data_IF_286129386556
#
_entry.id   IF_286129386556
#
_cell.length_a   1.000
_cell.length_b   1.000
_cell.length_c   1.000
_cell.angle_alpha   90.00
_cell.angle_beta   90.00
_cell.angle_gamma   90.00
#
_symmetry.space_group_name_H-M   'P 1'
#
loop_
_entity.id
_entity.type
_entity.pdbx_description
1 polymer ?
#
# COMPACT_ATOMS: atom_id res chain seq x y z
N UNK A 1 1.72 14.85 -1.35
CA UNK A 1 1.78 13.86 -2.22
C UNK A 1 -0.06 13.63 -1.94
N UNK A 2 -0.18 12.99 -3.04
CA UNK A 2 -1.77 13.03 -2.87
C UNK A 2 -1.64 11.31 -2.32
N UNK A 3 -2.66 11.19 -1.80
CA UNK A 3 -2.73 9.96 -0.76
C UNK A 3 -4.12 9.60 -1.13
N UNK A 4 -4.16 7.97 -1.56
CA UNK A 4 -5.92 7.60 -2.30
C UNK A 4 -5.84 6.49 -1.03
N UNK A 5 -7.53 6.57 -1.15
CA UNK A 5 -8.56 5.40 -0.09
C UNK A 5 -9.06 4.73 -0.89
N UNK A 6 -8.30 3.94 -0.90
CA UNK A 6 -9.30 2.76 -1.89
C UNK A 6 -10.35 1.33 -1.20
N UNK A 7 -10.32 1.31 -0.16
CA UNK A 7 -10.99 0.92 0.86
C UNK A 7 -12.08 1.49 1.48
N UNK A 8 -12.19 2.86 1.44
CA UNK A 8 -13.48 3.53 1.73
C UNK A 8 -14.06 3.79 0.18
N UNK A 9 -13.47 3.97 -0.79
CA UNK A 9 -14.21 4.00 -2.22
C UNK A 9 -14.83 2.41 -2.54
N UNK A 10 -14.28 1.15 -1.78
CA UNK A 10 -14.97 0.02 -2.29
C UNK A 10 -15.91 -0.13 -1.66
N UNK A 11 -15.92 0.07 -0.06
CA UNK A 11 -16.96 0.21 1.10
C UNK A 11 -17.85 1.04 1.06
N UNK A 12 -18.25 2.24 0.68
CA UNK A 12 -18.87 3.39 -0.06
C UNK A 12 -19.50 3.39 -1.45
N UNK A 13 -19.21 2.35 -2.22
CA UNK A 13 -19.41 1.73 -3.57
C UNK A 13 -18.92 3.03 -4.52
N UNK A 14 -18.41 4.23 -3.86
CA UNK A 14 -17.71 5.05 -4.68
C UNK A 14 -16.85 5.07 -5.96
N UNK A 15 -16.83 5.95 -6.50
CA UNK A 15 -15.60 6.02 -7.55
C UNK A 15 -13.78 5.74 -7.60
N UNK A 16 -12.84 5.33 -7.53
CA UNK A 16 -11.93 4.91 -6.72
C UNK A 16 -11.07 6.05 -7.94
N UNK A 17 -10.28 6.52 -6.96
CA UNK A 17 -9.15 8.16 -7.46
C UNK A 17 -8.25 7.44 -8.15
N UNK A 18 -8.04 8.28 -9.50
CA UNK A 18 -7.10 8.36 -10.46
C UNK A 18 -5.55 8.29 -10.82
N UNK A 19 -5.23 6.94 -9.35
CA UNK A 19 -3.90 6.97 -9.11
C UNK A 19 -2.83 6.88 -10.05
N UNK A 20 -3.20 6.08 -11.17
CA UNK A 20 -2.56 5.93 -12.24
C UNK A 20 -2.08 7.05 -12.72
N UNK A 21 -3.04 7.93 -13.12
CA UNK A 21 -2.77 9.45 -13.94
C UNK A 21 -2.08 10.18 -12.85
N UNK A 22 -1.85 10.15 -11.71
CA UNK A 22 -0.79 10.98 -11.15
C UNK A 22 0.24 10.24 -11.29
N UNK A 23 0.90 9.01 -11.66
CA UNK A 23 1.76 8.27 -12.06
C UNK A 23 2.53 8.64 -12.86
N UNK A 24 1.45 8.65 -14.18
CA UNK A 24 1.96 9.22 -15.50
C UNK A 24 2.28 10.59 -15.57
N UNK A 25 2.16 11.45 -14.59
CA UNK A 25 2.34 12.92 -14.87
C UNK A 25 3.71 13.23 -14.02
N UNK A 26 4.39 12.00 -13.18
CA UNK A 26 5.26 12.12 -12.92
C UNK A 26 5.37 12.27 -11.61
N UNK A 27 4.12 12.23 -10.57
CA UNK A 27 3.98 12.28 -9.24
C UNK A 27 3.84 11.09 -8.64
N UNK A 28 4.45 11.20 -7.56
CA UNK A 28 4.34 9.88 -6.58
C UNK A 28 2.90 10.04 -5.97
N UNK A 29 2.59 8.44 -5.57
CA UNK A 29 0.95 8.45 -5.04
C UNK A 29 1.08 7.70 -3.81
N UNK A 30 0.37 8.04 -2.55
CA UNK A 30 0.43 7.20 -1.62
C UNK A 30 -0.85 6.49 -0.96
N UNK A 31 -1.00 5.51 -0.50
CA UNK A 31 -2.03 4.55 -0.49
C UNK A 31 -2.52 4.34 1.31
N UNK A 32 -3.54 4.54 1.86
CA UNK A 32 -3.89 4.31 3.06
C UNK A 32 -5.25 3.41 3.37
N UNK A 33 -5.02 3.18 4.17
CA UNK A 33 -6.69 2.41 4.99
C UNK A 33 -7.82 2.86 4.97
N UNK A 34 -7.91 4.23 5.73
CA UNK A 34 -8.39 5.19 6.64
C UNK A 34 -9.26 3.89 7.60
N UNK A 35 -8.39 3.24 7.94
CA UNK A 35 -9.09 2.53 9.08
C UNK A 35 -10.30 3.01 9.70
N UNK A 36 -11.63 2.62 9.73
CA UNK A 36 -12.58 3.33 10.66
C UNK A 36 -13.72 2.53 10.66
N UNK A 37 -14.74 2.48 11.31
CA UNK A 37 -15.93 1.82 10.86
C UNK A 37 -16.95 2.56 10.53
N UNK A 38 -16.76 3.65 10.02
CA UNK A 38 -17.70 4.38 9.00
C UNK A 38 -17.81 4.16 7.70
N UNK A 39 -16.21 4.58 6.96
CA UNK A 39 -16.09 3.82 5.87
C UNK A 39 -15.10 2.71 5.39
N UNK A 40 -14.07 3.05 5.81
CA UNK A 40 -13.24 1.79 5.75
C UNK A 40 -12.90 0.72 6.98
N UNK A 41 -13.67 -0.46 7.36
CA UNK A 41 -13.69 -1.53 8.24
C UNK A 41 -12.69 -2.46 8.63
N UNK A 42 -11.76 -2.00 7.18
CA UNK A 42 -10.51 -3.25 6.83
C UNK A 42 -8.96 -2.36 7.47
N UNK A 43 -8.35 -2.78 8.07
CA UNK A 43 -6.88 -2.29 7.99
C UNK A 43 -6.05 -2.94 7.54
N UNK A 44 -6.45 -3.67 6.36
CA UNK A 44 -5.06 -4.87 5.88
C UNK A 44 -4.97 -4.10 4.49
N UNK A 45 -3.58 -3.55 4.33
CA UNK A 45 -2.71 -3.47 3.61
C UNK A 45 -2.31 -3.92 2.42
N UNK A 46 -2.79 -5.24 2.58
CA UNK A 46 -2.77 -5.99 1.58
C UNK A 46 -3.60 -5.80 0.13
N UNK A 47 -5.06 -5.68 1.02
CA UNK A 47 -5.96 -5.30 0.42
C UNK A 47 -6.01 -4.10 -0.37
N UNK A 48 -5.73 -3.46 0.52
CA UNK A 48 -5.37 -1.84 -0.24
C UNK A 48 -4.41 -2.07 -1.56
N UNK A 49 -3.24 -2.79 -1.08
CA UNK A 49 -2.40 -2.29 -2.24
C UNK A 49 -2.84 -3.16 -3.56
N UNK A 50 -3.54 -4.36 -3.42
CA UNK A 50 -4.44 -4.87 -4.54
C UNK A 50 -5.20 -4.10 -5.14
N UNK A 51 -6.43 -3.16 -4.02
CA UNK A 51 -7.27 -2.49 -5.14
C UNK A 51 -6.72 -1.60 -5.79
N UNK A 52 -5.65 -0.86 -5.15
CA UNK A 52 -4.79 0.12 -6.43
C UNK A 52 -3.87 -0.62 -7.23
N UNK A 53 -4.10 -1.85 -7.34
CA UNK A 53 -3.52 -2.64 -8.52
C UNK A 53 -4.91 -2.96 -9.66
N UNK A 54 -5.82 -3.49 -8.84
CA UNK A 54 -7.14 -3.76 -9.80
C UNK A 54 -7.82 -2.51 -10.41
N UNK A 55 -8.33 -1.55 -9.43
CA UNK A 55 -8.56 -1.20 -9.25
C UNK A 55 -8.41 0.87 -10.15
N UNK A 56 -7.12 0.76 -9.50
CA UNK A 56 -6.70 2.18 -9.76
C UNK A 56 -5.49 1.57 -10.79
N UNK A 57 -5.22 0.42 -11.54
CA UNK A 57 -4.28 0.47 -12.35
C UNK A 57 -2.99 0.63 -11.75
N UNK A 58 -2.17 0.58 -11.02
CA UNK A 58 -0.70 0.46 -10.49
C UNK A 58 -0.01 -0.72 -11.08
N UNK A 59 1.08 -1.09 -11.38
CA UNK A 59 1.84 -2.22 -11.26
C UNK A 59 1.89 -2.55 -10.02
N UNK A 60 2.15 -3.44 -9.51
CA UNK A 60 2.54 -4.00 -8.48
C UNK A 60 3.84 -3.23 -7.58
N UNK A 61 4.61 -2.86 -8.30
CA UNK A 61 5.78 -2.29 -7.50
C UNK A 61 5.42 -0.88 -7.56
N UNK A 62 4.64 -0.04 -8.65
CA UNK A 62 4.02 1.50 -8.41
C UNK A 62 3.22 1.15 -6.38
N UNK A 63 2.01 0.04 -6.60
CA UNK A 63 1.46 -0.15 -5.59
C UNK A 63 2.24 -0.35 -3.92
N UNK A 64 3.26 -1.57 -4.40
CA UNK A 64 3.75 -1.82 -3.35
C UNK A 64 4.74 -0.62 -2.60
N UNK A 65 5.40 0.51 -3.31
CA UNK A 65 6.19 2.14 -2.80
C UNK A 65 4.86 2.85 -2.86
N UNK A 66 3.64 2.66 -3.46
CA UNK A 66 2.68 3.85 -2.71
C UNK A 66 2.29 3.03 -1.17
N UNK A 67 2.05 1.85 -0.97
CA UNK A 67 1.88 1.37 0.57
C UNK A 67 3.02 1.68 1.33
N UNK A 68 4.22 2.07 0.76
CA UNK A 68 5.43 1.80 2.17
C UNK A 68 6.33 3.33 1.63
N UNK A 69 7.15 3.28 0.94
CA UNK A 69 7.78 3.88 0.57
C UNK A 69 6.99 6.03 0.52
N UNK A 70 6.30 5.79 -0.36
CA UNK A 70 5.85 6.97 -0.76
C UNK A 70 4.43 7.35 0.80
N UNK A 71 3.87 6.37 1.44
CA UNK A 71 3.09 6.87 2.37
C UNK A 71 4.03 7.07 3.66
N UNK A 72 5.21 6.43 4.33
CA UNK A 72 5.75 6.70 4.72
C UNK A 72 6.82 8.62 4.66
N UNK A 73 6.82 8.76 3.64
CA UNK A 73 6.86 9.95 2.94
C UNK A 73 5.21 11.24 3.16
N UNK A 74 4.63 10.67 3.09
CA UNK A 74 3.52 11.46 3.16
C UNK A 74 2.78 11.77 4.35
N UNK A 75 3.14 10.84 5.53
CA UNK A 75 3.18 11.28 6.96
C UNK A 75 4.64 11.88 7.65
N UNK A 76 5.60 12.20 6.76
CA UNK A 76 6.58 12.98 7.45
C UNK A 76 7.50 11.71 8.13
N UNK A 77 7.53 11.01 7.88
CA UNK A 77 8.46 9.96 8.39
C UNK A 77 9.14 8.88 7.47
N UNK A 78 9.69 10.03 6.55
CA UNK A 78 10.32 8.78 5.03
C UNK A 78 11.85 8.77 6.07
N UNK A 79 12.60 9.43 6.75
CA UNK A 79 13.62 9.46 7.21
C UNK A 79 14.28 7.67 8.29
N UNK A 80 12.59 7.59 8.70
CA UNK A 80 12.65 6.38 9.69
C UNK A 80 12.32 5.23 8.75
N UNK A 81 11.11 4.87 7.99
CA UNK A 81 10.43 4.51 7.82
C UNK A 81 10.69 4.27 6.02
N UNK A 82 9.70 3.11 5.57
CA UNK A 82 9.20 3.09 4.20
C UNK A 82 10.28 2.28 3.35
N UNK A 83 10.85 1.97 4.35
CA UNK A 83 12.50 1.61 2.58
C UNK A 83 13.68 0.61 3.96
N UNK A 84 13.77 -0.35 3.34
CA UNK A 84 15.29 -0.99 3.74
C UNK A 84 16.57 -0.57 3.45
N UNK A 85 17.11 0.30 4.36
CA UNK A 85 17.95 0.90 3.80
C UNK A 85 18.56 1.28 5.76
N UNK A 86 20.05 1.32 5.05
CA UNK A 86 20.89 1.29 6.53
C UNK A 86 20.67 2.84 7.81
N UNK A 87 20.20 2.95 8.19
CA UNK A 87 20.01 4.01 9.67
C UNK A 87 18.90 3.82 9.97
N UNK A 88 17.59 3.50 8.82
CA UNK A 88 16.29 3.27 9.29
C UNK A 88 15.98 2.25 10.40
N UNK A 89 14.19 2.46 11.33
CA UNK A 89 14.04 1.74 11.89
C UNK A 89 13.83 0.13 11.13
N UNK A 90 14.15 -0.75 11.90
CA UNK A 90 14.32 -1.98 11.40
C UNK A 90 12.38 -2.89 11.27
N UNK A 91 11.69 -1.65 10.89
CA UNK A 91 9.72 -1.87 10.98
C UNK A 91 9.36 -3.12 9.77
N UNK A 92 10.10 -4.27 9.57
CA UNK A 92 10.10 -5.23 8.15
C UNK A 92 8.96 -6.71 8.60
N UNK A 93 8.66 -7.42 7.81
CA UNK A 93 8.17 -8.16 7.49
C UNK A 93 9.25 -9.43 6.84
N UNK A 94 9.19 -10.67 7.37
CA UNK A 94 9.85 -11.70 6.59
C UNK A 94 8.48 -12.57 5.68
N UNK A 95 8.72 -12.74 4.75
CA UNK A 95 7.51 -13.92 3.93
C UNK A 95 8.02 -15.51 3.78
N UNK A 96 7.13 -15.82 3.66
CA UNK A 96 7.24 -17.51 3.07
C UNK A 96 8.08 -17.24 1.91
N UNK A 97 8.72 -18.22 1.47
CA UNK A 97 9.55 -18.49 0.67
C UNK A 97 8.77 -18.09 -1.19
N UNK A 98 9.41 -17.99 -1.97
CA UNK A 98 8.29 -18.02 -3.56
C UNK A 98 7.66 -16.89 -2.97
N UNK A 99 7.83 -15.92 -3.00
CA UNK A 99 6.74 -14.12 -2.54
C UNK A 99 7.90 -13.60 -3.23
N UNK A 100 6.42 -12.77 -4.38
CA UNK A 100 7.18 -11.45 -5.07
C UNK A 100 5.73 -10.36 -4.76
N UNK A 101 6.37 -9.59 -5.28
CA UNK A 101 5.57 -8.32 -5.50
C UNK A 101 3.82 -8.84 -6.39
N UNK A 102 3.96 -9.03 -7.15
CA UNK A 102 3.08 -10.02 -8.22
C UNK A 102 2.00 -10.74 -7.18
N UNK A 103 2.32 -11.71 -6.53
CA UNK A 103 1.60 -12.46 -5.57
C UNK A 103 1.44 -11.91 -4.63
N UNK A 104 1.75 -10.46 -3.92
CA UNK A 104 1.57 -9.72 -3.11
C UNK A 104 -0.17 -9.20 -3.69
N UNK A 105 0.45 -8.74 -4.82
CA UNK A 105 -1.28 -8.18 -4.85
C UNK A 105 -2.31 -8.99 -5.57
N UNK A 106 -1.93 -10.24 -5.89
CA UNK A 106 -2.66 -11.07 -6.35
C UNK A 106 -3.45 -12.03 -5.52
N UNK A 107 -2.66 -12.50 -4.38
CA UNK A 107 -3.40 -13.81 -3.35
C UNK A 107 -3.40 -12.79 -2.20
N UNK A 108 -3.65 -12.01 -2.17
CA UNK A 108 -4.10 -10.42 -0.23
C UNK A 108 -4.72 -11.08 0.18
N UNK A 109 -5.13 -12.31 0.14
CA UNK A 109 -5.71 -12.88 1.52
C UNK A 109 -5.11 -14.42 1.83
N UNK A 110 -3.88 -14.57 1.03
CA UNK A 110 -2.92 -15.80 1.78
C UNK A 110 -2.59 -15.68 2.28
N UNK A 111 -1.99 -16.18 3.71
CA UNK A 111 -1.14 -16.30 4.47
C UNK A 111 0.17 -16.03 3.91
N UNK A 112 1.08 -14.51 4.13
CA UNK A 112 2.25 -15.20 3.60
C UNK A 112 3.34 -14.64 4.73
N UNK A 113 2.86 -13.64 5.85
CA UNK A 113 3.89 -13.24 6.25
C UNK A 113 4.53 -14.52 7.66
N UNK A 114 5.36 -14.52 7.51
CA UNK A 114 6.01 -15.29 8.56
C UNK A 114 6.63 -14.75 9.84
N UNK A 115 7.34 -13.28 9.50
CA UNK A 115 7.71 -12.78 10.92
C UNK A 115 7.33 -11.54 10.48
N UNK A 116 6.91 -10.20 11.58
CA UNK A 116 7.00 -9.23 11.65
C UNK A 116 8.39 -9.05 12.95
N UNK A 117 9.10 -7.46 12.50
CA UNK A 117 9.93 -7.20 13.09
C UNK A 117 9.64 -5.58 13.34
N UNK A 118 9.38 -5.01 14.66
CA UNK A 118 9.64 -3.29 15.18
C UNK A 118 10.42 -2.98 15.72
#
# INVERSE_FOLDING_TARGET
MPTMLPGSSFFLGLPYGRAKDYVKAGLGVALASDYNPGSSPSGDMRFVMAQGCIKMRLTPVEAFNAVTLNSAYAMGLSDRYGSVTRGKKAALILTEPGWDLTKLAYQYETPFIRKVFF
#
